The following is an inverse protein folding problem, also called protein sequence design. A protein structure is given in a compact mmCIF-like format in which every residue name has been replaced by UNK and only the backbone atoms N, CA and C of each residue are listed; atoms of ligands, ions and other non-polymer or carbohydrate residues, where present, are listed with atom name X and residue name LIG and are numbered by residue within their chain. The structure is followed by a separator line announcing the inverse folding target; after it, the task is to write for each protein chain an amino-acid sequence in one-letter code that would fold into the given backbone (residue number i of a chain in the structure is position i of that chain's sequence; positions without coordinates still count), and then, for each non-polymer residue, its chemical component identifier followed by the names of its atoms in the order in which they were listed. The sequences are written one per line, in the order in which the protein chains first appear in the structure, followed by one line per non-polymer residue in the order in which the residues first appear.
data_IF_563164031689
#
_entry.id   IF_563164031689
#
_cell.length_a   1.000
_cell.length_b   1.000
_cell.length_c   1.000
_cell.angle_alpha   90.00
_cell.angle_beta   90.00
_cell.angle_gamma   90.00
#
_symmetry.space_group_name_H-M   'P 1'
#
loop_
_entity.id
_entity.type
_entity.pdbx_description
1 polymer ?
#
# COMPACT_ATOMS: atom_id res chain seq x y z
N UNK A 1 1.42 18.42 20.92
CA UNK A 1 0.66 18.33 19.15
C UNK A 1 -0.51 17.15 19.24
N UNK A 2 -1.63 17.11 18.83
CA UNK A 2 -2.51 16.49 18.53
C UNK A 2 -2.40 15.58 18.09
N UNK A 3 -1.76 13.92 18.21
CA UNK A 3 -1.70 12.76 17.13
C UNK A 3 -2.87 12.58 16.68
N UNK A 4 -2.56 13.26 15.02
CA UNK A 4 -3.39 12.81 13.83
C UNK A 4 -3.57 11.03 13.86
N UNK A 5 -4.36 10.77 14.01
CA UNK A 5 -4.68 9.44 13.13
C UNK A 5 -3.71 9.04 11.89
N UNK A 6 -3.59 7.93 11.94
CA UNK A 6 -2.98 7.40 10.23
C UNK A 6 -4.75 6.86 9.40
N UNK A 7 -4.65 7.56 8.44
CA UNK A 7 -5.59 7.33 7.16
C UNK A 7 -4.96 6.60 6.37
N UNK A 8 -6.12 5.61 5.62
CA UNK A 8 -5.55 4.59 4.87
C UNK A 8 -6.07 4.92 3.30
N UNK A 9 -5.67 4.26 2.25
CA UNK A 9 -6.46 3.87 1.27
C UNK A 9 -7.26 2.10 1.16
N UNK A 10 -8.03 2.37 1.13
CA UNK A 10 -9.02 0.97 1.18
C UNK A 10 -10.30 0.60 0.20
N UNK A 11 -10.04 -0.77 0.22
CA UNK A 11 -11.21 -1.75 -0.90
C UNK A 11 -12.77 -0.65 -0.37
N UNK A 12 -13.43 -0.51 -1.41
CA UNK A 12 -14.81 0.02 -0.84
C UNK A 12 -15.32 -1.41 -0.15
N UNK A 13 -15.58 -2.48 -0.61
CA UNK A 13 -15.99 -3.45 -0.03
C UNK A 13 -16.06 -3.68 2.10
N UNK A 14 -14.48 -3.11 2.35
CA UNK A 14 -14.77 -2.84 3.62
C UNK A 14 -15.38 -1.88 4.58
N UNK A 15 -15.74 -0.71 3.74
CA UNK A 15 -17.12 0.15 4.19
C UNK A 15 -18.20 -0.53 4.52
N UNK A 16 -18.71 -1.80 4.21
CA UNK A 16 -20.11 -2.56 4.52
C UNK A 16 -19.64 -3.50 5.93
N UNK A 17 -18.47 -3.50 6.42
CA UNK A 17 -18.12 -4.26 7.97
C UNK A 17 -18.41 -3.54 8.83
N UNK A 18 -19.49 -3.84 9.54
CA UNK A 18 -19.61 -3.23 10.58
C UNK A 18 -18.44 -2.98 12.05
N UNK A 19 -18.56 -1.87 12.79
CA UNK A 19 -17.41 -1.34 13.41
C UNK A 19 -16.00 -0.81 12.86
N UNK A 20 -15.44 -1.65 11.78
CA UNK A 20 -14.69 -1.38 11.18
C UNK A 20 -14.33 -0.54 10.01
N UNK A 21 -15.81 -0.47 9.33
CA UNK A 21 -15.98 0.50 8.49
C UNK A 21 -16.31 2.24 9.12
N UNK A 22 -16.70 1.71 10.14
CA UNK A 22 -16.89 3.00 11.01
C UNK A 22 -15.65 3.86 11.82
N UNK A 23 -14.80 2.80 11.93
CA UNK A 23 -13.49 3.07 12.28
C UNK A 23 -12.64 4.17 11.25
N UNK A 24 -12.79 3.10 10.23
CA UNK A 24 -11.42 3.64 9.34
C UNK A 24 -12.59 4.98 8.82
N UNK A 25 -13.12 5.20 8.87
CA UNK A 25 -14.41 6.53 8.73
C UNK A 25 -13.83 8.00 9.18
N UNK A 26 -13.86 7.38 10.93
CA UNK A 26 -13.18 8.34 11.89
C UNK A 26 -11.55 8.87 11.61
N UNK A 27 -11.04 7.73 11.07
CA UNK A 27 -9.51 7.94 11.18
C UNK A 27 -9.11 8.72 9.92
N UNK A 28 -10.47 9.04 8.94
CA UNK A 28 -10.65 9.94 7.54
C UNK A 28 -9.63 9.41 6.25
N UNK A 29 -10.24 7.81 6.50
CA UNK A 29 -9.72 6.71 5.51
C UNK A 29 -10.22 6.90 4.08
N UNK A 30 -10.57 6.76 2.92
CA UNK A 30 -10.87 6.81 1.55
C UNK A 30 -10.94 5.55 0.93
N UNK A 31 -11.71 5.79 0.14
CA UNK A 31 -12.16 4.02 -0.70
C UNK A 31 -12.35 4.30 -2.02
N UNK A 32 -11.63 3.18 -2.57
CA UNK A 32 -11.44 3.19 -3.47
C UNK A 32 -12.53 1.64 -4.54
N UNK A 33 -13.38 1.88 -4.89
CA UNK A 33 -13.99 0.70 -5.96
C UNK A 33 -12.88 0.48 -7.41
N UNK A 34 -12.51 -1.03 -6.93
CA UNK A 34 -11.63 -1.42 -8.07
C UNK A 34 -11.93 -1.93 -9.40
N UNK A 35 -13.64 -1.46 -9.61
CA UNK A 35 -13.88 -1.89 -10.51
C UNK A 35 -14.59 -0.85 -11.50
N UNK A 36 -15.15 0.12 -10.82
CA UNK A 36 -15.46 1.34 -11.32
C UNK A 36 -13.92 2.45 -12.02
N UNK A 37 -13.80 2.39 -12.92
CA UNK A 37 -12.22 3.70 -13.25
C UNK A 37 -12.29 5.12 -13.01
N UNK A 38 -14.08 5.68 -12.42
CA UNK A 38 -14.11 6.55 -12.39
C UNK A 38 -13.88 6.87 -10.87
N UNK A 39 -14.07 5.90 -10.30
CA UNK A 39 -13.59 5.82 -8.56
C UNK A 39 -11.83 5.59 -8.52
N UNK A 40 -11.29 4.89 -9.10
CA UNK A 40 -9.87 4.36 -8.88
C UNK A 40 -9.28 6.08 -9.71
N UNK A 41 -9.50 7.10 -10.34
CA UNK A 41 -9.35 8.51 -11.33
C UNK A 41 -9.86 9.21 -9.70
N UNK A 42 -11.19 9.37 -8.91
CA UNK A 42 -11.21 10.24 -8.06
C UNK A 42 -10.39 9.79 -6.78
N UNK A 43 -10.03 8.38 -6.09
CA UNK A 43 -9.02 8.08 -5.50
C UNK A 43 -7.60 8.60 -5.48
N UNK A 44 -7.44 8.37 -6.93
CA UNK A 44 -5.87 8.98 -6.95
C UNK A 44 -5.69 10.79 -6.92
N UNK A 45 -7.22 11.39 -7.15
CA UNK A 45 -7.07 13.02 -7.28
C UNK A 45 -6.77 12.88 -5.89
N UNK A 46 -8.00 12.26 -5.28
CA UNK A 46 -7.96 12.94 -3.27
C UNK A 46 -6.20 12.14 -2.91
N UNK A 47 -5.67 11.41 -3.44
CA UNK A 47 -4.42 10.92 -2.96
C UNK A 47 -3.35 11.72 -2.84
N UNK A 48 -3.07 12.53 -4.67
CA UNK A 48 -2.66 13.40 -4.81
C UNK A 48 -2.81 14.58 -3.69
N UNK A 49 -3.88 14.99 -3.47
CA UNK A 49 -4.52 16.22 -2.93
C UNK A 49 -3.82 15.86 -1.40
N UNK A 50 -4.13 15.08 -1.14
CA UNK A 50 -3.67 14.80 0.86
C UNK A 50 -2.26 14.81 0.68
N UNK A 51 -1.50 14.03 -0.18
CA UNK A 51 -0.14 14.23 0.30
C UNK A 51 0.64 15.85 -0.32
N UNK A 52 0.04 16.62 -1.25
CA UNK A 52 0.29 17.77 -1.22
C UNK A 52 -0.09 18.64 0.03
N UNK A 53 -0.99 18.11 0.82
CA UNK A 53 -1.41 19.29 2.17
C UNK A 53 -0.95 19.27 2.93
N UNK A 54 -0.19 17.61 3.33
CA UNK A 54 0.40 17.20 4.27
C UNK A 54 2.25 17.82 4.09
N UNK A 55 2.72 17.92 2.58
CA UNK A 55 3.65 18.23 1.99
C UNK A 55 4.01 20.03 2.61
N UNK A 56 2.67 20.55 2.22
CA UNK A 56 2.98 22.34 2.26
C UNK A 56 1.91 22.21 3.83
N UNK A 57 2.13 21.78 4.86
CA UNK A 57 1.59 21.95 6.20
C UNK A 57 0.10 22.44 6.74
N UNK A 58 -0.65 22.13 5.51
CA UNK A 58 -2.31 22.58 5.51
C UNK A 58 -3.13 21.13 6.34
N UNK A 59 -2.56 20.03 6.09
CA UNK A 59 -2.87 18.87 6.79
C UNK A 59 -1.88 18.10 7.89
N UNK A 60 -2.44 17.90 9.23
CA UNK A 60 -1.44 16.68 9.85
C UNK A 60 -1.91 15.32 9.44
N UNK A 61 -2.84 15.25 9.13
CA UNK A 61 -3.14 13.13 8.89
C UNK A 61 -2.56 12.74 7.98
N UNK A 62 -1.70 11.77 8.15
CA UNK A 62 -0.34 11.15 7.28
C UNK A 62 -1.35 9.93 6.43
N UNK A 63 -1.40 9.80 5.65
CA UNK A 63 -1.64 8.66 4.74
C UNK A 63 -0.74 7.44 4.55
N UNK A 64 -1.25 6.41 4.70
CA UNK A 64 -0.74 4.73 4.66
C UNK A 64 -0.93 4.37 3.50
N UNK A 65 -0.75 4.20 2.54
CA UNK A 65 -0.69 3.45 1.14
C UNK A 65 0.47 2.09 0.86
N UNK A 66 -0.55 1.05 0.86
CA UNK A 66 0.54 -0.22 0.13
C UNK A 66 0.53 0.07 -1.18
N UNK A 67 1.22 0.30 -1.70
CA UNK A 67 2.12 0.65 -3.49
C UNK A 67 1.83 -1.08 -4.44
N UNK A 68 1.65 -1.89 -3.70
CA UNK A 68 1.56 -3.23 -3.84
C UNK A 68 0.27 -3.20 -4.46
N UNK A 69 -1.32 -2.31 -3.47
CA UNK A 69 -2.25 -2.74 -3.79
C UNK A 69 -2.87 -4.31 -3.86
N UNK A 70 -2.30 -5.24 -3.19
CA UNK A 70 -2.36 -6.57 -2.56
C UNK A 70 -1.29 -7.22 -1.64
N UNK A 71 -2.17 -8.35 -1.35
CA UNK A 71 -0.96 -8.99 -0.10
C UNK A 71 -0.95 -10.21 -0.83
N UNK A 72 0.89 -10.15 -0.57
CA UNK A 72 1.41 -11.66 -0.92
C UNK A 72 1.46 -12.53 0.08
N UNK A 73 2.39 -13.74 -0.35
CA UNK A 73 2.55 -14.74 1.23
C UNK A 73 4.13 -14.20 1.48
N UNK A 74 4.10 -12.79 1.48
CA UNK A 74 5.31 -12.59 2.57
C UNK A 74 6.77 -12.98 2.31
N UNK A 75 6.71 -13.58 0.84
CA UNK A 75 8.22 -14.37 0.31
C UNK A 75 8.17 -13.59 -0.83
N UNK A 76 7.23 -13.02 -1.61
CA UNK A 76 7.45 -11.93 -2.46
C UNK A 76 6.66 -11.09 -2.04
N UNK A 77 7.29 -10.17 -3.31
CA UNK A 77 6.79 -8.64 -3.12
C UNK A 77 6.41 -8.19 -4.82
N UNK A 78 4.89 -7.97 -4.83
CA UNK A 78 4.68 -7.40 -6.63
C UNK A 78 5.83 -6.01 -6.94
N UNK A 79 5.09 -5.78 -7.83
CA UNK A 79 5.55 -4.84 -8.23
C UNK A 79 4.45 -3.28 -8.13
N UNK A 80 5.29 -2.31 -7.95
CA UNK A 80 4.47 -1.13 -7.40
C UNK A 80 3.78 -0.62 -7.91
N UNK A 81 2.62 0.27 -7.75
CA UNK A 81 1.69 0.77 -8.74
C UNK A 81 1.90 2.03 -9.00
N UNK A 82 1.49 3.01 -9.81
CA UNK A 82 1.33 4.64 -9.99
C UNK A 82 1.23 5.30 -9.16
N UNK A 83 -0.03 5.05 -8.35
CA UNK A 83 -0.81 5.62 -7.82
C UNK A 83 0.02 6.56 -6.15
N UNK A 84 1.13 5.81 -5.46
CA UNK A 84 1.76 6.81 -4.86
C UNK A 84 2.61 7.90 -5.20
N UNK A 85 3.48 7.16 -6.26
CA UNK A 85 4.58 8.14 -6.81
C UNK A 85 4.43 8.65 -7.80
N UNK A 86 3.26 9.50 -8.35
CA UNK A 86 2.65 10.20 -8.99
C UNK A 86 2.98 11.93 -8.78
N UNK A 87 2.88 12.14 -7.79
CA UNK A 87 3.09 12.90 -6.98
C UNK A 87 4.49 13.87 -7.00
N UNK A 88 5.47 12.68 -7.31
CA UNK A 88 7.14 12.94 -6.85
C UNK A 88 7.21 13.91 -5.67
N UNK A 89 6.62 13.28 -4.67
CA UNK A 89 7.15 14.04 -3.15
C UNK A 89 7.74 12.86 -2.23
N UNK A 90 8.19 13.62 -1.47
CA UNK A 90 9.06 12.49 -0.65
C UNK A 90 8.23 11.69 0.54
N UNK A 91 8.67 10.64 0.54
CA UNK A 91 7.76 9.19 0.86
C UNK A 91 8.57 8.76 2.14
N UNK A 92 8.20 8.31 3.27
CA UNK A 92 8.53 7.53 4.28
C UNK A 92 8.31 6.18 3.74
N UNK A 93 9.13 5.16 3.88
CA UNK A 93 9.16 4.05 3.45
C UNK A 93 9.05 3.18 4.62
N UNK A 94 8.36 1.87 4.87
CA UNK A 94 7.73 1.22 6.25
C UNK A 94 8.04 -0.20 5.14
N UNK A 95 8.59 -1.23 5.52
CA UNK A 95 8.73 -2.71 5.54
C UNK A 95 8.05 -3.04 6.26
N UNK A 96 6.76 -4.42 6.41
CA UNK A 96 6.28 -4.94 6.68
C UNK A 96 6.90 -6.39 6.42
N UNK A 97 7.77 -7.24 7.73
CA UNK A 97 8.64 -8.15 7.58
C UNK A 97 7.20 -9.52 7.94
N UNK A 98 7.13 -10.12 6.99
CA UNK A 98 6.33 -11.65 7.01
C UNK A 98 6.57 -12.11 8.86
N UNK A 99 5.59 -11.98 9.62
CA UNK A 99 4.76 -12.66 10.78
C UNK A 99 4.38 -14.42 10.46
N UNK A 100 4.74 -15.36 11.04
CA UNK A 100 4.51 -16.97 11.38
C UNK A 100 3.19 -16.69 11.67
N UNK A 101 2.85 -15.85 12.71
CA UNK A 101 1.67 -15.56 13.85
C UNK A 101 0.47 -14.99 13.05
N UNK A 102 0.70 -14.44 11.85
CA UNK A 102 -0.12 -13.42 10.94
C UNK A 102 0.15 -13.57 9.64
N UNK A 103 -0.17 -14.58 8.96
CA UNK A 103 -0.27 -14.62 7.14
C UNK A 103 -0.94 -14.32 7.16
N UNK A 104 -1.22 -13.01 6.40
CA UNK A 104 -1.83 -12.21 5.37
C UNK A 104 -2.57 -12.91 4.16
N UNK A 105 -2.28 -14.14 3.78
CA UNK A 105 -2.64 -14.55 2.79
C UNK A 105 -3.45 -15.72 2.83
N UNK A 106 -4.05 -15.62 4.30
CA UNK A 106 -4.87 -16.84 4.52
C UNK A 106 -6.20 -16.68 4.28
N UNK A 107 -7.51 -17.64 4.19
CA UNK A 107 -8.61 -17.50 4.11
C UNK A 107 -9.69 -16.00 5.36
N UNK A 108 -9.94 -14.55 4.46
CA UNK A 108 -10.10 -13.73 5.06
C UNK A 108 -10.98 -14.13 6.70
N UNK A 109 -11.66 -15.16 6.79
CA UNK A 109 -12.85 -15.39 8.03
C UNK A 109 -11.49 -15.81 8.95
N UNK A 110 -10.72 -16.88 8.71
CA UNK A 110 -9.54 -17.42 9.75
C UNK A 110 -8.78 -15.94 10.14
N UNK A 111 -8.37 -15.25 9.03
CA UNK A 111 -7.54 -14.22 9.64
C UNK A 111 -8.90 -13.42 10.62
N UNK A 112 -9.60 -13.19 10.04
CA UNK A 112 -10.47 -12.39 11.31
C UNK A 112 -10.57 -12.99 12.48
N UNK A 113 -10.99 -13.88 12.57
CA UNK A 113 -10.73 -14.90 13.97
C UNK A 113 -9.65 -15.04 14.58
N UNK A 114 -8.64 -15.07 14.09
CA UNK A 114 -7.01 -15.14 14.40
C UNK A 114 -6.94 -14.01 14.88
N UNK A 115 -7.29 -12.51 14.24
CA UNK A 115 -7.00 -11.45 14.82
C UNK A 115 -7.74 -10.95 16.14
N UNK A 116 -9.07 -11.47 16.43
CA UNK A 116 -9.82 -11.42 17.72
C UNK A 116 -9.39 -11.96 18.51
N UNK A 117 -8.61 -13.27 18.28
CA UNK A 117 -8.40 -14.40 19.56
C UNK A 117 -6.80 -14.18 19.87
N UNK A 118 -6.13 -13.23 19.04
CA UNK A 118 -4.77 -13.19 19.38
C UNK A 118 -4.20 -11.79 19.80
N UNK A 119 -4.18 -12.11 21.52
CA UNK A 119 -4.57 -10.69 22.55
C UNK A 119 -2.74 -9.65 22.29
N UNK A 120 -2.24 -10.46 21.81
CA UNK A 120 -0.87 -9.38 21.31
C UNK A 120 0.02 -9.74 20.01
N UNK A 121 -0.39 -9.27 18.92
CA UNK A 121 -0.47 -9.52 17.39
C UNK A 121 0.92 -8.59 17.51
N UNK A 122 2.47 -8.63 17.52
CA UNK A 122 3.54 -7.97 17.16
C UNK A 122 3.91 -8.03 15.57
N UNK A 123 3.97 -6.95 14.71
CA UNK A 123 3.58 -7.25 13.68
C UNK A 123 5.48 -6.76 13.36
N UNK A 124 6.77 -7.37 12.71
CA UNK A 124 7.40 -6.50 12.63
C UNK A 124 7.91 -6.08 11.52
N UNK A 125 8.72 -4.64 11.59
CA UNK A 125 8.30 -3.53 10.41
C UNK A 125 9.67 -2.98 10.87
N UNK A 126 10.52 -2.96 9.31
CA UNK A 126 11.50 -1.99 9.18
C UNK A 126 10.94 -0.78 8.77
N UNK A 127 11.52 0.79 9.40
CA UNK A 127 11.63 2.12 9.25
C UNK A 127 12.51 2.69 8.19
N UNK A 128 12.36 2.96 7.34
CA UNK A 128 13.81 3.63 6.48
C UNK A 128 13.52 5.03 6.22
N UNK A 129 14.76 5.69 5.91
CA UNK A 129 15.18 6.77 5.86
C UNK A 129 13.93 7.88 4.62
N UNK A 130 13.74 8.85 4.76
CA UNK A 130 12.43 9.12 3.73
C UNK A 130 13.34 9.59 2.43
N UNK A 131 12.90 9.12 1.61
CA UNK A 131 13.37 9.02 0.20
C UNK A 131 12.79 10.06 -0.55
N UNK A 132 13.69 11.04 -0.95
CA UNK A 132 13.60 11.86 -1.99
C UNK A 132 13.73 11.53 -3.33
N UNK A 133 12.82 12.65 -4.25
CA UNK A 133 13.66 12.44 -5.80
C UNK A 133 13.77 13.13 -5.83
N UNK A 134 15.01 13.11 -6.68
CA UNK A 134 16.11 14.13 -7.13
C UNK A 134 16.60 13.59 -8.36
N UNK A 135 17.00 14.70 -8.77
CA UNK A 135 17.46 14.63 -10.41
C UNK A 135 18.21 13.88 -10.66
N UNK A 136 19.16 13.29 -9.88
CA UNK A 136 20.34 12.17 -9.82
C UNK A 136 19.71 10.82 -10.26
N UNK A 137 18.91 10.71 -9.21
CA UNK A 137 17.81 9.44 -8.95
C UNK A 137 17.41 9.10 -10.43
N UNK A 138 16.64 9.93 -10.90
CA UNK A 138 15.89 10.03 -12.28
C UNK A 138 17.48 9.79 -13.28
N UNK A 139 18.60 10.26 -13.79
CA UNK A 139 19.67 10.17 -14.11
C UNK A 139 19.92 8.92 -13.97
N UNK A 140 20.45 8.30 -12.87
CA UNK A 140 20.99 7.09 -12.87
C UNK A 140 20.23 5.62 -12.98
N UNK A 141 19.04 5.99 -12.26
CA UNK A 141 18.63 5.16 -12.60
C UNK A 141 16.70 5.03 -14.02
N UNK A 142 17.31 5.93 -15.03
CA UNK A 142 16.70 5.86 -16.33
C UNK A 142 16.52 4.62 -16.62
N UNK A 143 17.10 3.50 -16.69
CA UNK A 143 17.17 2.14 -17.50
C UNK A 143 15.79 1.77 -16.54
N UNK A 144 15.42 2.29 -15.82
CA UNK A 144 14.66 1.64 -14.89
C UNK A 144 12.97 1.94 -14.91
N UNK A 145 12.51 2.37 -16.02
CA UNK A 145 11.24 3.11 -16.72
C UNK A 145 11.46 4.30 -17.50
N UNK A 146 10.21 4.54 -18.05
CA UNK A 146 10.14 5.57 -18.97
C UNK A 146 9.45 6.84 -18.24
N UNK A 147 9.00 6.76 -17.28
CA UNK A 147 8.28 8.09 -16.90
C UNK A 147 9.13 7.97 -15.47
N UNK A 148 9.27 9.30 -14.95
CA UNK A 148 9.38 9.82 -13.88
C UNK A 148 8.87 9.36 -12.53
N UNK A 149 7.51 8.41 -12.18
CA UNK A 149 7.08 8.31 -11.57
C UNK A 149 7.34 6.71 -11.54
N UNK A 150 7.43 5.76 -12.66
CA UNK A 150 7.64 4.45 -12.65
C UNK A 150 9.51 4.28 -11.80
N UNK A 151 10.62 5.05 -12.55
CA UNK A 151 11.74 5.62 -12.01
C UNK A 151 11.62 5.16 -10.62
N UNK A 152 10.92 6.25 -9.72
CA UNK A 152 10.65 6.62 -9.13
C UNK A 152 9.85 5.10 -7.63
N UNK A 153 9.32 4.63 -8.27
CA UNK A 153 8.40 3.39 -7.63
C UNK A 153 9.16 2.15 -7.72
N UNK A 154 9.90 1.82 -8.80
CA UNK A 154 10.85 0.92 -9.12
C UNK A 154 11.99 0.82 -8.10
N UNK A 155 12.72 2.05 -7.92
CA UNK A 155 13.77 2.40 -6.99
C UNK A 155 13.24 1.75 -5.68
N UNK A 156 11.97 2.89 -5.38
CA UNK A 156 11.62 2.14 -4.06
C UNK A 156 11.47 0.58 -3.86
N UNK A 157 10.63 0.29 -5.15
CA UNK A 157 10.82 -1.55 -5.11
C UNK A 157 12.18 -2.32 -4.70
N UNK A 158 13.28 -1.85 -5.27
CA UNK A 158 14.17 -2.89 -5.88
C UNK A 158 14.79 -2.75 -3.61
N UNK A 159 15.04 -1.15 -3.21
CA UNK A 159 14.76 -1.02 -1.72
C UNK A 159 14.11 -2.11 -1.06
N UNK A 160 13.24 -2.20 -1.14
CA UNK A 160 12.23 -3.28 -0.74
C UNK A 160 12.60 -4.14 -0.73
N UNK A 161 13.06 -5.18 -1.85
CA UNK A 161 13.23 -6.29 -2.17
C UNK A 161 14.41 -6.34 -1.23
N UNK A 162 15.76 -5.98 -1.60
CA UNK A 162 17.19 -5.90 -0.98
C UNK A 162 17.12 -6.17 0.57
N UNK A 163 16.56 -5.19 1.05
CA UNK A 163 16.38 -4.95 2.48
C UNK A 163 15.35 -6.02 3.32
N UNK A 164 13.91 -6.32 2.64
CA UNK A 164 13.29 -7.23 2.99
C UNK A 164 13.56 -8.77 2.70
N UNK A 165 14.44 -9.09 2.14
CA UNK A 165 14.82 -10.44 1.24
C UNK A 165 13.97 -10.78 0.40
N UNK A 166 13.03 -10.40 -0.40
CA UNK A 166 12.03 -10.57 -0.20
C UNK A 166 11.86 -11.05 -2.51
N UNK A 167 11.70 -12.36 -2.92
CA UNK A 167 11.92 -12.33 -4.53
C UNK A 167 10.56 -11.21 -5.29
N UNK A 168 11.14 -10.95 -6.06
CA UNK A 168 10.21 -10.12 -7.60
C UNK A 168 9.31 -11.13 -7.40
N UNK A 169 7.81 -10.58 -8.22
CA UNK A 169 6.77 -10.95 -8.75
C UNK A 169 6.05 -10.16 -9.72
N UNK A 170 6.03 -10.79 -10.70
CA UNK A 170 4.87 -9.51 -11.59
C UNK A 170 3.20 -9.98 -12.13
N UNK A 171 3.07 -11.08 -10.82
CA UNK A 171 1.48 -11.51 -10.68
C UNK A 171 0.48 -10.28 -10.32
N UNK A 172 -0.50 -10.01 -10.98
CA UNK A 172 -1.66 -9.32 -10.98
C UNK A 172 -2.39 -9.35 -10.14
N UNK A 173 -3.30 -8.81 -9.17
CA UNK A 173 -4.35 -9.32 -8.44
C UNK A 173 -5.63 -9.81 -9.27
N UNK A 174 -5.43 -9.51 -10.44
CA UNK A 174 -6.49 -9.86 -11.41
C UNK A 174 -6.37 -11.32 -11.97
N UNK A 175 -5.00 -11.59 -12.10
CA UNK A 175 -4.70 -12.94 -12.51
C UNK A 175 -5.05 -13.77 -11.09
N UNK A 176 -4.67 -13.12 -9.90
CA UNK A 176 -5.05 -14.21 -8.88
C UNK A 176 -6.47 -14.37 -8.84
N UNK A 177 -7.56 -13.36 -8.96
CA UNK A 177 -8.89 -13.35 -8.71
C UNK A 177 -9.01 -14.84 -9.95
N UNK A 178 -9.05 -14.66 -11.19
CA UNK A 178 -9.06 -15.54 -12.35
C UNK A 178 -8.71 -16.21 -11.87
N UNK A 179 -7.14 -16.87 -11.21
CA UNK A 179 -7.21 -18.31 -10.88
C UNK A 179 -8.16 -19.49 -10.08
N UNK A 180 -8.73 -18.38 -9.00
CA UNK A 180 -9.66 -18.81 -8.03
C UNK A 180 -10.61 -19.36 -8.71
N UNK A 181 -11.19 -18.39 -9.90
CA UNK A 181 -12.25 -18.94 -10.31
C UNK A 181 -12.19 -19.81 -11.35
N UNK A 182 -11.83 -20.23 -11.73
CA UNK A 182 -11.25 -21.55 -12.90
C UNK A 182 -10.85 -22.41 -11.88
N UNK A 183 -10.40 -22.40 -10.32
CA UNK A 183 -10.55 -23.29 -9.24
C UNK A 183 -11.53 -24.12 -8.32
N UNK A 184 -12.37 -23.04 -9.25
CA UNK A 184 -14.08 -23.51 -8.13
C UNK A 184 -14.88 -24.06 -8.65
N UNK A 185 -14.49 -23.69 -10.51
CA UNK A 185 -15.03 -24.61 -11.74
C UNK A 185 -14.46 -26.10 -11.42
#
# INVERSE_FOLDING_TARGET
MKEYGVSYLITYELVRAPAVGAALRELGSFFVNRESEKSRKNALDTLIQRQQDFYNKKSYVRTLVFPEGTTTNGKYLATFKKGTFISLLPLKPLIVLPNKNFPCSTNRFLFFIRTICVYNIKIPYAELPIIKPTPFMFEKYKMLGKEKWEIYANVVNKIYLEIGGFKETNIKFRDRVKYYQIAEE
#
